data_IF_895072053782
#
_entry.id   IF_895072053782
#
_cell.length_a   1.000
_cell.length_b   1.000
_cell.length_c   1.000
_cell.angle_alpha   90.00
_cell.angle_beta   90.00
_cell.angle_gamma   90.00
#
_symmetry.space_group_name_H-M   'P 1'
#
loop_
_entity.id
_entity.type
_entity.pdbx_description
1 polymer ?
#
# COMPACT_ATOMS: atom_id res chain seq x y z
N UNK A 1 30.33 -27.37 -9.13
CA UNK A 1 29.59 -25.95 -8.37
C UNK A 1 28.24 -26.50 -7.87
N UNK A 2 28.13 -28.07 -7.23
CA UNK A 2 27.32 -28.32 -6.43
C UNK A 2 27.16 -28.30 -4.55
N UNK A 3 28.55 -27.46 -4.53
CA UNK A 3 29.04 -27.64 -2.70
C UNK A 3 28.46 -26.61 -2.14
N UNK A 4 28.29 -25.41 -3.07
CA UNK A 4 27.41 -24.18 -2.14
C UNK A 4 26.31 -24.54 -1.85
N UNK A 5 25.22 -25.34 -2.06
CA UNK A 5 23.77 -25.44 -1.92
C UNK A 5 23.72 -26.20 -0.79
N UNK A 6 24.75 -27.29 -0.28
CA UNK A 6 24.26 -28.34 1.02
C UNK A 6 24.15 -27.38 2.31
N UNK A 7 24.21 -26.02 2.19
CA UNK A 7 24.00 -25.03 3.53
C UNK A 7 23.02 -24.64 3.96
N UNK A 8 21.65 -25.50 2.84
CA UNK A 8 20.13 -24.74 2.94
C UNK A 8 19.79 -25.91 3.32
N UNK A 9 20.31 -27.67 2.93
CA UNK A 9 19.92 -28.29 3.34
C UNK A 9 19.55 -28.51 4.86
N UNK A 10 19.66 -28.01 6.05
CA UNK A 10 20.17 -28.03 7.09
C UNK A 10 18.75 -26.88 7.79
N UNK A 11 18.71 -26.08 7.00
CA UNK A 11 17.82 -25.02 7.84
C UNK A 11 16.38 -25.48 8.05
N UNK A 12 16.13 -26.72 7.48
CA UNK A 12 14.52 -27.10 7.82
C UNK A 12 14.30 -28.38 8.41
N UNK A 13 15.57 -28.32 9.43
CA UNK A 13 15.55 -28.90 10.53
C UNK A 13 14.79 -28.85 11.73
N UNK A 14 13.35 -30.16 11.76
CA UNK A 14 12.43 -29.67 13.41
C UNK A 14 13.96 -29.65 14.28
N UNK A 15 13.49 -29.14 15.37
CA UNK A 15 14.26 -29.15 16.52
C UNK A 15 13.84 -29.85 17.18
N UNK A 16 14.35 -30.72 17.08
CA UNK A 16 14.33 -32.28 18.63
C UNK A 16 14.44 -31.41 19.90
N UNK A 17 13.19 -31.87 20.53
CA UNK A 17 12.75 -31.32 21.79
C UNK A 17 12.03 -30.02 22.28
N UNK A 18 11.31 -29.07 21.17
CA UNK A 18 10.92 -27.98 21.59
C UNK A 18 8.73 -28.93 21.09
N UNK A 19 8.57 -28.93 23.00
CA UNK A 19 6.89 -29.04 22.86
C UNK A 19 6.60 -28.56 22.15
N UNK A 20 5.51 -29.12 21.54
CA UNK A 20 4.16 -28.53 20.84
C UNK A 20 4.04 -27.43 21.63
N UNK A 21 3.47 -26.23 21.44
CA UNK A 21 3.65 -24.76 22.27
C UNK A 21 1.22 -25.63 22.38
N UNK A 22 1.69 -26.24 23.79
CA UNK A 22 0.08 -26.03 24.67
C UNK A 22 -0.56 -25.12 24.58
N UNK A 23 -2.06 -24.87 23.56
CA UNK A 23 -2.25 -24.18 23.55
C UNK A 23 -3.27 -23.52 24.87
N UNK A 24 -2.95 -24.61 25.92
CA UNK A 24 -3.60 -23.97 27.46
C UNK A 24 -2.54 -23.42 28.42
N UNK A 25 -1.58 -22.74 27.88
CA UNK A 25 -0.46 -22.50 28.60
C UNK A 25 -1.01 -21.55 28.89
N UNK A 26 -0.42 -20.49 30.15
CA UNK A 26 -0.65 -19.38 30.58
C UNK A 26 0.24 -18.53 30.36
N UNK A 27 0.16 -17.48 28.91
CA UNK A 27 1.20 -16.99 28.46
C UNK A 27 1.10 -16.77 26.75
N UNK A 28 -0.05 -17.61 26.54
CA UNK A 28 -0.26 -17.25 24.74
C UNK A 28 -1.11 -15.82 24.66
N UNK A 29 -2.63 -16.20 25.65
CA UNK A 29 -3.20 -14.65 25.28
C UNK A 29 -2.62 -13.76 25.30
N UNK A 30 -1.64 -13.43 25.72
CA UNK A 30 -0.94 -12.37 25.77
C UNK A 30 -0.03 -11.19 24.61
N UNK A 31 -0.24 -12.51 23.48
CA UNK A 31 0.78 -12.28 22.33
C UNK A 31 0.09 -10.95 21.58
N UNK A 32 -1.59 -11.01 21.56
CA UNK A 32 -2.80 -10.16 20.52
C UNK A 32 -2.52 -9.00 21.39
N UNK A 33 -2.47 -8.66 22.85
CA UNK A 33 -2.49 -7.99 23.17
C UNK A 33 -1.66 -6.86 23.67
N UNK A 34 -0.72 -7.61 23.27
CA UNK A 34 1.46 -6.72 23.38
C UNK A 34 1.05 -5.68 22.11
N UNK A 35 0.41 -5.93 21.02
CA UNK A 35 -0.04 -4.70 19.72
C UNK A 35 -1.23 -4.09 20.09
N UNK A 36 -2.14 -3.98 20.69
CA UNK A 36 -3.62 -3.79 20.69
C UNK A 36 -3.43 -2.32 21.22
N UNK A 37 -2.57 -1.89 22.23
CA UNK A 37 -2.12 -1.06 22.43
C UNK A 37 -1.33 0.55 21.78
N UNK A 38 -1.10 -0.32 20.91
CA UNK A 38 -0.46 0.68 19.93
C UNK A 38 -1.41 1.62 18.97
N UNK A 39 -1.31 3.28 19.82
CA UNK A 39 -2.82 4.41 19.36
C UNK A 39 -1.97 4.11 17.46
N UNK A 40 -3.12 3.89 16.82
CA UNK A 40 -2.90 4.25 15.42
C UNK A 40 -3.06 6.10 15.76
N UNK A 41 -2.42 7.05 14.95
CA UNK A 41 -2.45 7.79 15.06
C UNK A 41 -3.56 8.64 14.58
N UNK A 42 -4.57 8.97 15.59
CA UNK A 42 -6.14 9.64 15.03
C UNK A 42 -5.64 10.51 15.74
N UNK A 43 -6.06 11.61 15.01
CA UNK A 43 -6.50 13.26 15.27
C UNK A 43 -6.98 13.30 16.53
N UNK A 44 -6.30 13.75 17.51
CA UNK A 44 -7.09 14.49 18.67
C UNK A 44 -5.99 14.72 19.22
N UNK A 45 -5.94 15.98 19.88
CA UNK A 45 -4.73 16.68 20.91
C UNK A 45 -4.33 15.98 22.09
N UNK A 46 -3.84 14.81 22.54
CA UNK A 46 -3.67 13.97 24.04
C UNK A 46 -2.77 14.36 23.86
N UNK A 47 -2.68 15.21 25.50
CA UNK A 47 -1.60 16.16 26.06
C UNK A 47 -0.54 14.49 26.43
N UNK A 48 0.45 14.45 26.00
CA UNK A 48 1.83 13.71 26.32
C UNK A 48 2.45 14.52 27.57
N UNK A 49 2.61 13.22 28.77
CA UNK A 49 3.92 13.48 29.78
C UNK A 49 4.71 14.29 29.39
N UNK A 50 5.27 15.29 30.33
CA UNK A 50 6.24 16.21 29.63
C UNK A 50 7.68 15.37 29.63
N UNK A 51 8.70 15.28 28.79
CA UNK A 51 9.60 14.56 28.94
C UNK A 51 11.09 16.15 29.21
N UNK A 52 10.86 17.07 29.88
CA UNK A 52 11.38 17.87 30.68
C UNK A 52 11.51 18.06 32.41
N UNK A 53 12.63 18.16 32.35
CA UNK A 53 13.04 18.53 33.86
C UNK A 53 12.10 19.50 34.52
N UNK A 54 11.27 19.34 35.56
CA UNK A 54 10.11 20.15 36.24
C UNK A 54 10.90 21.18 36.72
N UNK A 55 11.21 22.55 36.42
CA UNK A 55 11.69 23.68 37.15
C UNK A 55 10.73 24.56 36.70
N UNK A 56 9.47 25.13 38.04
CA UNK A 56 8.24 25.73 38.25
C UNK A 56 8.74 27.67 37.96
N UNK A 57 10.29 27.84 37.62
CA UNK A 57 10.89 29.18 37.28
C UNK A 57 10.70 29.24 35.83
N UNK A 58 10.63 27.84 35.13
CA UNK A 58 10.77 28.47 33.31
C UNK A 58 9.08 28.23 32.98
N UNK A 59 8.27 29.45 32.40
CA UNK A 59 7.21 29.43 32.17
C UNK A 59 7.23 28.90 30.70
N UNK A 60 6.64 28.49 30.03
CA UNK A 60 6.43 27.97 28.66
C UNK A 60 7.07 28.75 27.25
N UNK A 61 8.31 28.26 27.89
CA UNK A 61 10.11 28.90 26.84
C UNK A 61 9.30 28.14 25.21
N UNK A 62 9.23 29.15 24.46
CA UNK A 62 8.78 28.90 23.15
C UNK A 62 9.69 27.65 22.53
N UNK A 63 9.72 26.94 22.26
CA UNK A 63 10.75 25.58 21.65
C UNK A 63 10.93 26.20 20.74
N UNK A 64 12.64 27.05 20.72
CA UNK A 64 13.24 27.34 19.11
C UNK A 64 12.56 26.45 17.86
N UNK A 65 12.15 27.25 17.15
CA UNK A 65 11.76 26.37 15.82
C UNK A 65 13.15 25.46 15.16
N UNK A 66 13.44 24.74 15.17
CA UNK A 66 14.22 23.82 14.45
C UNK A 66 14.30 24.37 12.82
N UNK A 67 15.10 25.82 12.74
CA UNK A 67 15.51 26.03 11.55
C UNK A 67 16.08 24.67 10.69
N UNK A 68 15.29 23.59 9.62
CA UNK A 68 15.99 23.52 8.89
C UNK A 68 16.51 23.97 7.69
N UNK A 69 17.98 24.10 7.75
CA UNK A 69 18.66 24.71 7.05
C UNK A 69 18.29 24.75 5.56
N UNK A 70 18.09 25.48 4.58
CA UNK A 70 18.06 24.83 3.20
C UNK A 70 18.58 24.87 2.64
N UNK A 71 19.75 23.77 2.33
CA UNK A 71 20.82 23.23 1.85
C UNK A 71 20.80 23.51 0.38
N UNK A 72 19.63 23.81 -0.22
CA UNK A 72 19.40 23.48 -1.38
C UNK A 72 19.99 22.24 -2.59
N UNK A 73 20.95 22.54 -3.32
CA UNK A 73 21.47 21.17 -3.90
C UNK A 73 22.57 20.72 -3.61
N UNK A 74 23.04 21.05 -2.09
CA UNK A 74 24.14 21.15 -1.64
C UNK A 74 24.11 19.35 -0.78
N UNK A 75 25.37 18.51 -1.30
CA UNK A 75 25.71 17.43 -0.61
C UNK A 75 25.15 17.60 0.77
N UNK A 76 24.40 16.10 1.34
CA UNK A 76 24.10 16.24 3.26
C UNK A 76 25.66 16.06 3.99
N UNK A 77 26.72 15.39 3.32
CA UNK A 77 28.25 15.21 3.93
C UNK A 77 28.78 15.89 2.94
N UNK A 78 30.54 15.87 3.82
CA UNK A 78 31.43 16.25 2.48
C UNK A 78 32.28 15.60 2.92
N UNK A 79 32.96 15.08 1.64
CA UNK A 79 33.89 13.58 1.77
C UNK A 79 35.25 14.21 1.48
N UNK A 80 35.87 13.60 2.82
CA UNK A 80 37.41 14.51 2.71
C UNK A 80 38.52 13.84 1.38
N UNK A 81 39.12 14.56 0.85
CA UNK A 81 40.22 14.56 -0.32
C UNK A 81 41.40 13.65 0.15
N UNK A 82 41.40 13.21 1.48
CA UNK A 82 42.73 12.68 1.92
C UNK A 82 42.78 11.77 2.25
N UNK A 83 41.28 11.30 2.83
CA UNK A 83 41.38 9.59 4.12
C UNK A 83 39.83 9.56 3.32
N UNK A 84 39.32 9.81 2.77
CA UNK A 84 38.05 9.61 2.19
C UNK A 84 36.81 9.35 2.70
N UNK A 85 36.92 9.91 3.85
CA UNK A 85 35.80 9.72 5.22
C UNK A 85 34.35 10.70 4.86
N UNK A 86 33.54 10.67 4.97
CA UNK A 86 32.31 11.43 5.07
C UNK A 86 32.61 12.26 6.42
N UNK A 87 31.91 13.50 6.57
CA UNK A 87 31.80 13.87 7.80
C UNK A 87 30.77 15.41 7.45
N UNK A 88 30.25 16.05 8.67
CA UNK A 88 28.91 16.73 8.36
C UNK A 88 29.41 17.39 7.23
N UNK A 89 28.11 18.14 6.42
CA UNK A 89 28.39 18.85 5.27
C UNK A 89 28.93 20.53 5.66
N UNK A 90 28.89 20.98 7.43
CA UNK A 90 29.27 22.34 7.78
C UNK A 90 30.91 21.57 8.58
N UNK A 91 31.16 20.51 8.45
CA UNK A 91 32.43 20.24 9.24
C UNK A 91 33.81 20.94 8.78
N UNK A 92 34.54 21.82 9.62
CA UNK A 92 35.41 22.69 8.74
C UNK A 92 37.10 21.35 9.01
N UNK A 93 36.85 20.45 9.75
CA UNK A 93 37.40 19.47 9.87
C UNK A 93 37.34 18.21 9.61
N UNK A 94 37.89 17.34 8.94
CA UNK A 94 37.87 15.77 9.02
C UNK A 94 38.19 15.14 10.70
N UNK A 95 37.06 14.71 10.94
CA UNK A 95 37.10 13.60 12.57
C UNK A 95 38.15 12.64 12.60
N UNK A 96 38.22 12.02 10.89
CA UNK A 96 39.08 10.71 11.14
C UNK A 96 40.85 11.17 10.72
N UNK A 97 41.38 12.05 10.09
CA UNK A 97 42.36 12.97 9.83
C UNK A 97 43.27 14.16 9.75
N UNK A 98 41.93 14.87 10.88
CA UNK A 98 42.54 16.47 10.88
C UNK A 98 42.50 17.36 9.46
N UNK A 99 42.39 16.58 8.65
CA UNK A 99 42.59 18.16 7.28
C UNK A 99 41.54 18.60 7.19
N UNK A 100 41.56 20.13 6.85
CA UNK A 100 40.49 21.20 6.55
C UNK A 100 39.41 20.81 5.38
N UNK A 101 38.31 21.06 5.67
CA UNK A 101 37.39 20.70 5.01
C UNK A 101 36.67 21.89 3.93
N UNK A 102 36.87 22.98 4.39
CA UNK A 102 37.08 24.21 3.94
C UNK A 102 37.80 24.86 2.82
N UNK A 103 38.98 23.82 2.51
CA UNK A 103 39.46 24.38 1.19
C UNK A 103 38.54 23.96 -0.16
N UNK A 104 39.13 25.36 -1.28
CA UNK A 104 38.77 25.49 -2.11
C UNK A 104 39.37 24.04 -2.85
N UNK A 105 39.74 23.12 -2.66
CA UNK A 105 40.09 22.22 -3.76
C UNK A 105 38.77 21.15 -3.35
N UNK A 106 38.87 21.11 -1.38
CA UNK A 106 37.52 20.35 -0.97
C UNK A 106 36.19 20.54 -2.05
N UNK A 107 35.83 22.23 -1.69
CA UNK A 107 34.54 22.27 -2.79
C UNK A 107 34.33 22.13 -4.33
N UNK A 108 35.55 22.17 -4.49
CA UNK A 108 35.62 21.25 -6.23
C UNK A 108 35.69 20.04 -6.61
N UNK A 109 35.69 18.99 -5.17
CA UNK A 109 35.92 18.04 -5.19
C UNK A 109 34.27 17.45 -4.94
N UNK A 110 33.57 18.05 -4.03
CA UNK A 110 32.24 17.94 -3.64
C UNK A 110 31.58 18.21 -4.52
N UNK A 111 31.82 19.13 -5.45
CA UNK A 111 31.12 19.89 -6.99
C UNK A 111 31.10 18.73 -7.96
N UNK A 112 32.11 18.14 -8.18
CA UNK A 112 32.57 17.08 -9.13
C UNK A 112 31.34 15.71 -8.93
N UNK A 113 31.49 15.80 -7.38
CA UNK A 113 30.77 14.25 -6.92
C UNK A 113 29.22 14.34 -7.12
N UNK A 114 28.41 15.87 -6.73
CA UNK A 114 27.13 16.70 -6.65
C UNK A 114 26.76 16.12 -8.55
N UNK A 115 27.42 16.47 -9.53
CA UNK A 115 27.35 16.52 -10.60
C UNK A 115 27.35 15.22 -11.05
N UNK A 116 28.52 14.44 -10.85
CA UNK A 116 28.55 12.73 -10.87
C UNK A 116 26.60 11.92 -10.01
N UNK A 117 26.73 12.36 -9.06
CA UNK A 117 25.34 12.01 -8.69
C UNK A 117 24.09 12.54 -9.28
N UNK A 118 24.11 13.63 -9.50
CA UNK A 118 22.66 14.06 -10.53
C UNK A 118 23.13 13.01 -11.42
N UNK A 119 23.79 13.23 -12.38
CA UNK A 119 23.93 12.19 -13.51
C UNK A 119 23.11 10.80 -13.33
N UNK A 120 23.64 10.11 -12.36
CA UNK A 120 23.96 8.62 -11.61
C UNK A 120 21.76 8.46 -11.35
N UNK A 121 21.57 9.56 -10.52
CA UNK A 121 20.34 9.69 -10.10
C UNK A 121 19.30 10.33 -11.02
N UNK A 122 19.70 10.90 -13.03
CA UNK A 122 18.59 10.70 -13.71
C UNK A 122 19.22 9.37 -14.40
N UNK A 123 19.45 8.48 -14.50
CA UNK A 123 19.67 7.43 -14.92
C UNK A 123 18.87 6.74 -14.29
N UNK A 124 19.37 6.10 -13.08
CA UNK A 124 18.00 5.52 -11.91
C UNK A 124 16.80 5.94 -12.25
N UNK A 125 16.34 6.83 -12.72
CA UNK A 125 14.99 7.98 -12.56
C UNK A 125 14.31 7.07 -13.98
N UNK A 126 15.16 7.61 -14.75
CA UNK A 126 14.54 6.68 -16.64
C UNK A 126 14.33 5.29 -16.10
N UNK A 127 15.61 4.62 -15.61
CA UNK A 127 14.73 3.25 -15.76
C UNK A 127 13.84 2.65 -14.40
N UNK A 128 13.75 3.17 -13.19
CA UNK A 128 12.45 3.30 -12.49
C UNK A 128 11.39 3.70 -13.13
N UNK A 129 11.20 4.59 -14.16
CA UNK A 129 9.95 5.05 -14.75
C UNK A 129 10.29 3.91 -15.96
N UNK A 130 10.92 3.20 -16.46
CA UNK A 130 10.48 2.33 -17.55
C UNK A 130 9.82 0.87 -16.77
N UNK A 131 10.83 0.59 -15.44
CA UNK A 131 10.49 -0.41 -14.83
C UNK A 131 9.01 -0.25 -14.35
N UNK A 132 8.40 0.96 -13.99
CA UNK A 132 7.10 1.62 -13.49
C UNK A 132 6.07 1.29 -15.12
N UNK A 133 6.18 1.72 -15.87
CA UNK A 133 5.37 1.63 -17.42
C UNK A 133 5.66 0.29 -17.72
N UNK A 134 6.16 -0.58 -17.52
CA UNK A 134 6.37 -2.28 -18.00
C UNK A 134 5.62 -2.60 -16.91
N UNK A 135 5.58 -2.71 -15.65
CA UNK A 135 4.73 -3.33 -15.01
C UNK A 135 3.54 -2.49 -14.97
N UNK A 136 3.29 -1.39 -15.53
CA UNK A 136 1.92 -0.88 -15.35
C UNK A 136 0.90 -1.35 -17.03
N UNK A 137 1.66 -1.72 -17.85
CA UNK A 137 1.64 -2.54 -19.33
C UNK A 137 0.65 -3.85 -19.19
N UNK A 138 1.64 -4.41 -17.81
CA UNK A 138 1.29 -5.91 -17.87
C UNK A 138 0.26 -5.79 -16.54
N UNK A 139 -0.04 -5.10 -15.62
CA UNK A 139 -1.60 -5.20 -14.80
C UNK A 139 -2.38 -4.85 -16.04
N UNK A 140 -2.45 -3.86 -16.48
CA UNK A 140 -3.45 -3.28 -17.84
C UNK A 140 -3.91 -4.61 -19.07
N UNK A 141 -2.36 -5.64 -19.58
CA UNK A 141 -3.23 -6.46 -19.94
C UNK A 141 -3.77 -7.57 -19.04
N UNK A 142 -3.51 -7.82 -18.20
CA UNK A 142 -4.13 -8.90 -17.15
C UNK A 142 -5.49 -8.32 -17.02
N UNK A 143 -5.53 -7.46 -16.49
CA UNK A 143 -7.16 -6.53 -15.84
C UNK A 143 -7.86 -6.80 -17.35
N UNK A 144 -7.32 -6.51 -18.37
CA UNK A 144 -7.76 -6.91 -19.86
C UNK A 144 -8.43 -8.29 -19.49
N UNK A 145 -7.61 -8.94 -19.95
CA UNK A 145 -7.72 -10.47 -19.69
C UNK A 145 -8.63 -11.26 -18.48
N UNK A 146 -8.73 -10.78 -17.54
CA UNK A 146 -9.43 -11.23 -16.45
C UNK A 146 -10.63 -10.28 -16.58
N UNK A 147 -11.60 -9.33 -17.31
CA UNK A 147 -12.63 -8.62 -17.49
C UNK A 147 -12.84 -9.40 -19.06
N UNK A 148 -12.07 -9.88 -19.84
CA UNK A 148 -12.84 -10.87 -21.35
C UNK A 148 -13.48 -12.04 -20.67
N UNK A 149 -12.28 -13.20 -19.85
CA UNK A 149 -12.38 -14.16 -19.12
C UNK A 149 -13.98 -13.84 -18.19
N UNK A 150 -14.40 -12.64 -17.56
CA UNK A 150 -15.47 -12.62 -16.69
C UNK A 150 -16.66 -12.44 -17.51
N UNK A 151 -16.45 -11.86 -18.33
CA UNK A 151 -17.61 -11.80 -19.54
C UNK A 151 -17.91 -12.83 -20.56
N UNK A 152 -17.13 -13.61 -20.62
CA UNK A 152 -17.24 -14.67 -21.53
C UNK A 152 -18.02 -15.88 -20.58
N UNK A 153 -17.77 -16.24 -19.34
CA UNK A 153 -18.15 -16.62 -17.96
C UNK A 153 -19.34 -16.25 -17.60
N UNK A 154 -19.71 -14.62 -17.76
CA UNK A 154 -21.39 -14.58 -17.73
C UNK A 154 -21.91 -14.56 -18.64
N UNK A 155 -21.96 -14.51 -20.15
CA UNK A 155 -22.60 -15.26 -21.32
C UNK A 155 -22.68 -16.76 -20.98
N UNK A 156 -21.83 -17.49 -20.70
CA UNK A 156 -22.43 -18.67 -20.41
C UNK A 156 -23.20 -18.69 -19.70
N UNK A 157 -22.79 -18.85 -18.45
CA UNK A 157 -24.13 -18.99 -17.36
C UNK A 157 -25.05 -18.12 -17.67
N UNK A 158 -24.99 -16.99 -18.12
CA UNK A 158 -26.14 -16.24 -18.36
C UNK A 158 -27.41 -17.49 -20.03
N UNK A 159 -26.68 -18.15 -20.91
CA UNK A 159 -27.17 -18.72 -21.52
C UNK A 159 -27.53 -20.20 -20.75
N UNK A 160 -27.14 -20.69 -19.84
CA UNK A 160 -27.05 -22.02 -19.31
C UNK A 160 -28.47 -21.39 -18.62
N UNK A 161 -28.53 -20.66 -17.70
CA UNK A 161 -30.30 -20.07 -16.84
C UNK A 161 -31.39 -19.87 -17.75
N UNK A 162 -30.81 -19.21 -19.01
CA UNK A 162 -31.91 -19.23 -19.82
C UNK A 162 -33.06 -20.38 -20.20
N UNK A 163 -31.76 -21.78 -20.62
CA UNK A 163 -32.26 -23.15 -21.19
C UNK A 163 -32.60 -23.63 -20.20
N UNK A 164 -32.37 -23.63 -18.69
CA UNK A 164 -32.55 -23.95 -17.47
C UNK A 164 -33.88 -23.63 -17.40
N UNK A 165 -34.22 -22.32 -17.25
CA UNK A 165 -35.78 -21.57 -17.16
C UNK A 165 -37.01 -21.96 -18.39
N UNK A 166 -36.17 -21.85 -19.17
CA UNK A 166 -37.03 -22.20 -20.38
C UNK A 166 -37.50 -23.68 -20.72
N UNK A 167 -36.93 -24.87 -20.27
CA UNK A 167 -37.32 -26.44 -19.91
C UNK A 167 -38.19 -26.25 -18.49
N UNK A 168 -37.72 -25.53 -17.58
CA UNK A 168 -38.35 -25.25 -16.46
C UNK A 168 -40.11 -24.61 -16.89
N UNK A 169 -40.47 -24.15 -17.81
CA UNK A 169 -41.54 -23.24 -18.49
C UNK A 169 -41.24 -22.07 -17.83
N UNK A 170 -40.17 -20.93 -17.27
CA UNK A 170 -40.30 -20.31 -16.53
C UNK A 170 -39.75 -19.24 -17.47
N UNK A 171 -38.72 -19.41 -18.59
CA UNK A 171 -38.35 -18.95 -19.57
C UNK A 171 -38.74 -17.79 -20.92
N UNK A 172 -40.26 -18.26 -20.70
CA UNK A 172 -41.01 -17.52 -21.77
C UNK A 172 -42.17 -16.56 -21.40
N UNK A 173 -42.28 -15.87 -19.80
CA UNK A 173 -42.77 -15.71 -19.21
C UNK A 173 -43.04 -13.91 -19.85
N UNK A 174 -44.68 -13.93 -20.13
CA UNK A 174 -45.20 -12.44 -20.74
C UNK A 174 -43.91 -11.66 -19.62
N UNK A 175 -43.34 -10.77 -21.00
CA UNK A 175 -42.87 -9.53 -20.96
C UNK A 175 -43.42 -8.21 -19.95
N UNK A 176 -43.13 -7.48 -19.33
CA UNK A 176 -44.18 -6.30 -18.49
C UNK A 176 -45.28 -6.16 -19.55
N UNK A 177 -45.12 -5.19 -20.28
CA UNK A 177 -46.41 -5.03 -21.68
C UNK A 177 -47.29 -6.48 -20.99
N UNK A 178 -47.23 -7.78 -21.53
CA UNK A 178 -48.14 -8.82 -21.07
C UNK A 178 -49.17 -9.44 -19.80
N UNK A 179 -48.43 -8.85 -19.13
CA UNK A 179 -48.55 -8.87 -17.36
C UNK A 179 -49.38 -8.09 -17.61
N UNK A 180 -49.38 -6.65 -18.13
CA UNK A 180 -50.55 -5.39 -17.94
C UNK A 180 -51.49 -6.05 -18.58
N UNK A 181 -51.10 -6.69 -19.67
CA UNK A 181 -52.36 -6.86 -20.68
C UNK A 181 -53.19 -8.01 -19.97
N UNK A 182 -53.10 -8.69 -19.19
CA UNK A 182 -53.57 -10.27 -18.66
C UNK A 182 -54.10 -9.61 -17.22
N UNK A 183 -53.41 -8.56 -16.28
CA UNK A 183 -54.11 -7.90 -15.52
C UNK A 183 -55.41 -6.93 -15.60
N UNK A 184 -55.43 -6.49 -17.29
CA UNK A 184 -56.36 -5.51 -17.72
C UNK A 184 -57.21 -6.33 -18.33
N UNK A 185 -57.03 -7.64 -18.78
CA UNK A 185 -58.55 -8.47 -19.47
C UNK A 185 -58.89 -9.04 -18.11
N UNK A 186 -58.45 -9.20 -16.86
CA UNK A 186 -58.67 -10.04 -15.80
C UNK A 186 -59.88 -8.70 -14.81
N UNK A 187 -59.50 -7.53 -15.36
CA UNK A 187 -60.25 -6.50 -14.95
C UNK A 187 -61.25 -6.43 -15.52
N UNK A 188 -60.86 -6.39 -16.64
CA UNK A 188 -62.22 -6.21 -17.97
C UNK A 188 -63.10 -7.07 -17.87
N UNK A 189 -62.66 -8.29 -17.80
CA UNK A 189 -63.76 -9.48 -17.53
C UNK A 189 -65.01 -9.64 -16.36
N UNK A 190 -64.37 -8.46 -15.02
CA UNK A 190 -65.19 -8.27 -13.80
C UNK A 190 -65.89 -7.05 -14.37
N UNK A 191 -65.86 -6.24 -15.16
CA UNK A 191 -66.75 -5.33 -14.97
C UNK A 191 -67.99 -5.74 -16.13
N UNK A 192 -67.76 -6.25 -17.22
CA UNK A 192 -68.91 -6.72 -17.94
C UNK A 192 -70.05 -7.68 -17.35
N UNK A 193 -70.12 -7.93 -15.92
CA UNK A 193 -71.04 -8.86 -15.15
C UNK A 193 -72.17 -7.86 -14.34
N UNK A 194 -72.07 -7.18 -14.60
CA UNK A 194 -72.95 -6.21 -13.05
C UNK A 194 -73.70 -5.55 -14.06
N UNK A 195 -74.42 -5.30 -14.98
CA UNK A 195 -75.46 -4.70 -15.69
C UNK A 195 -76.74 -5.57 -16.43
N UNK A 196 -77.76 -5.95 -15.53
CA UNK A 196 -78.43 -6.64 -15.49
C UNK A 196 -79.61 -6.29 -14.52
N UNK A 197 -80.67 -5.61 -14.75
CA UNK A 197 -81.66 -5.94 -13.87
C UNK A 197 -81.85 -4.65 -13.47
N UNK A 198 -83.21 -3.59 -13.06
CA UNK A 198 -84.43 -3.57 -13.09
C UNK A 198 -85.07 -2.45 -14.17
N UNK A 199 -85.92 -2.32 -14.89
CA UNK A 199 -87.38 -1.92 -15.44
C UNK A 199 -88.61 -2.65 -15.00
#
# INVERSE_FOLDING_TARGET
MASRLRRFLHLERPRDGAPAPDPAAPGTADRAARFGAVQRPGLAPAETPATGARLERFGAEPEPALQLLDRGDRLPFTRCLRCGMDGHALAVECAGCGAALDTPEQRAADERLRVERARQAEVEAREAAARREALAREEAGEAGSRRALAEALAREVGERERRRLEAEGLGGGPGPLELGARVLRALGARWGRGGGGRG
#
